data_IF_342383934798
#
_entry.id   IF_342383934798
#
_cell.length_a   1.000
_cell.length_b   1.000
_cell.length_c   1.000
_cell.angle_alpha   90.00
_cell.angle_beta   90.00
_cell.angle_gamma   90.00
#
_symmetry.space_group_name_H-M   'P 1'
#
loop_
_entity.id
_entity.type
_entity.pdbx_description
1 polymer ?
#
# COMPACT_ATOMS: atom_id res chain seq x y z
N UNK A 1 -5.23 15.56 22.52
CA UNK A 1 -5.77 14.31 23.26
C UNK A 1 -7.22 15.17 24.37
N UNK A 2 -6.26 15.28 25.19
CA UNK A 2 -7.49 15.37 26.20
C UNK A 2 -7.67 16.68 26.05
N UNK A 3 -7.34 17.77 26.07
CA UNK A 3 -8.31 18.77 25.26
C UNK A 3 -9.13 19.25 24.08
N UNK A 4 -8.55 18.40 23.23
CA UNK A 4 -9.41 18.48 21.61
C UNK A 4 -10.12 17.10 21.80
N UNK A 5 -9.85 15.90 22.17
CA UNK A 5 -10.65 14.87 21.76
C UNK A 5 -11.10 13.88 23.41
N UNK A 6 -10.99 14.95 24.02
CA UNK A 6 -12.24 14.28 25.43
C UNK A 6 -10.82 12.59 26.09
N UNK A 7 -9.89 12.79 25.72
CA UNK A 7 -9.58 11.57 26.53
C UNK A 7 -9.32 11.69 27.83
N UNK A 8 -9.51 10.74 28.63
CA UNK A 8 -9.01 11.47 30.32
C UNK A 8 -7.54 11.27 30.47
N UNK A 9 -7.19 12.25 31.00
CA UNK A 9 -5.54 12.57 31.16
C UNK A 9 -5.03 11.12 31.85
N UNK A 10 -5.60 10.68 32.98
CA UNK A 10 -5.48 9.31 33.71
C UNK A 10 -5.25 8.03 32.97
N UNK A 11 -6.14 8.23 31.78
CA UNK A 11 -6.04 6.85 30.49
C UNK A 11 -4.63 6.99 30.10
N UNK A 12 -4.34 8.44 29.42
CA UNK A 12 -3.34 8.55 28.65
C UNK A 12 -2.32 8.35 29.36
N UNK A 13 -1.81 8.80 30.89
CA UNK A 13 -0.69 8.78 31.03
C UNK A 13 -0.31 6.83 31.74
N UNK A 14 -1.20 6.21 32.06
CA UNK A 14 -1.29 5.15 31.99
C UNK A 14 -0.66 4.34 30.85
N UNK A 15 -1.04 4.69 29.88
CA UNK A 15 -1.42 4.12 28.36
C UNK A 15 0.62 4.44 28.18
N UNK A 16 0.70 5.85 28.50
CA UNK A 16 2.12 6.01 28.23
C UNK A 16 3.48 5.88 29.31
N UNK A 17 2.71 5.51 30.15
CA UNK A 17 4.14 4.79 31.51
C UNK A 17 3.93 3.13 30.70
N UNK A 18 3.73 2.73 29.87
CA UNK A 18 3.66 1.61 29.62
C UNK A 18 4.33 1.20 28.11
N UNK A 19 4.05 2.46 27.92
CA UNK A 19 4.57 2.38 26.13
C UNK A 19 6.73 2.63 26.32
N UNK A 20 6.94 1.86 24.91
CA UNK A 20 8.62 1.23 25.40
C UNK A 20 8.74 2.13 23.68
N UNK A 21 10.31 3.08 24.42
CA UNK A 21 10.93 2.98 23.20
C UNK A 21 11.47 2.17 22.31
N UNK A 22 11.06 2.09 20.84
CA UNK A 22 12.14 0.71 20.48
C UNK A 22 13.39 1.82 19.33
N UNK A 23 14.87 1.41 19.57
CA UNK A 23 15.76 2.03 18.89
C UNK A 23 16.16 1.11 17.13
N UNK A 24 15.22 -0.10 17.59
CA UNK A 24 14.96 -0.99 16.04
C UNK A 24 13.94 -0.38 14.95
N UNK A 25 12.98 0.02 15.68
CA UNK A 25 12.57 0.77 15.02
C UNK A 25 12.84 2.13 13.88
N UNK A 26 13.53 3.15 15.15
CA UNK A 26 14.68 4.01 14.38
C UNK A 26 15.47 3.89 13.57
N UNK A 27 16.24 2.68 13.46
CA UNK A 27 17.13 2.14 12.87
C UNK A 27 16.60 1.47 11.49
N UNK A 28 15.43 0.99 11.39
CA UNK A 28 15.21 0.43 10.60
C UNK A 28 13.99 1.99 9.53
N UNK A 29 13.40 2.73 9.71
CA UNK A 29 13.05 3.80 9.76
C UNK A 29 14.06 4.73 8.29
N UNK A 30 15.57 4.60 9.44
CA UNK A 30 16.80 5.04 8.58
C UNK A 30 16.89 4.19 7.29
N UNK A 31 16.64 3.13 6.92
CA UNK A 31 17.12 1.91 6.07
C UNK A 31 16.07 1.00 5.71
N UNK A 32 14.99 1.75 4.59
CA UNK A 32 13.87 1.08 4.62
C UNK A 32 13.93 0.56 3.28
N UNK A 33 13.46 -1.12 2.98
CA UNK A 33 13.79 -1.88 2.23
C UNK A 33 13.86 -1.22 0.71
N UNK A 34 12.93 -0.35 0.11
CA UNK A 34 12.64 0.33 -0.79
C UNK A 34 14.08 0.78 -1.27
N UNK A 35 14.67 1.36 -0.27
CA UNK A 35 15.93 2.30 -0.82
C UNK A 35 17.15 1.51 -0.93
N UNK A 36 17.31 -0.13 -0.22
CA UNK A 36 18.68 -0.47 -0.24
C UNK A 36 18.27 -1.71 -0.84
N UNK A 37 17.06 -2.41 -1.28
CA UNK A 37 17.17 -3.65 -1.84
C UNK A 37 17.15 -3.48 -3.19
N UNK A 38 17.78 -4.30 -4.03
CA UNK A 38 17.91 -4.17 -5.20
C UNK A 38 16.64 -4.48 -6.03
N UNK A 39 16.64 -3.76 -7.36
CA UNK A 39 15.22 -4.31 -8.66
C UNK A 39 14.99 -5.99 -8.43
N UNK A 40 16.31 -6.65 -8.61
CA UNK A 40 16.14 -8.17 -9.06
C UNK A 40 15.68 -8.50 -7.46
N UNK A 41 16.66 -8.42 -6.30
CA UNK A 41 15.89 -8.70 -5.18
C UNK A 41 14.59 -8.50 -4.38
N UNK A 42 13.78 -7.08 -4.95
CA UNK A 42 12.75 -7.12 -4.82
C UNK A 42 11.66 -7.97 -5.55
N UNK A 43 11.81 -8.00 -6.45
CA UNK A 43 11.39 -8.44 -7.53
C UNK A 43 11.28 -10.15 -6.89
N UNK A 44 11.80 -10.74 -6.12
CA UNK A 44 11.63 -12.18 -5.75
C UNK A 44 10.49 -12.35 -5.18
N UNK A 45 10.33 -11.17 -4.07
CA UNK A 45 8.38 -11.33 -3.43
C UNK A 45 7.36 -11.84 -4.33
N UNK A 46 7.81 -11.29 -5.90
CA UNK A 46 6.33 -12.10 -6.13
C UNK A 46 7.26 -13.40 -6.76
N UNK A 47 6.82 -14.68 -5.65
CA UNK A 47 7.83 -15.43 -5.66
C UNK A 47 6.31 -16.93 -6.13
N UNK A 48 7.00 -18.07 -5.86
CA UNK A 48 5.54 -19.08 -6.43
C UNK A 48 4.50 -19.49 -5.44
N UNK A 49 5.35 -19.48 -4.07
CA UNK A 49 4.58 -19.64 -2.75
C UNK A 49 3.52 -18.45 -2.91
N UNK A 50 3.78 -17.17 -3.13
CA UNK A 50 2.77 -15.90 -2.60
C UNK A 50 1.90 -16.12 -4.07
N UNK A 51 2.55 -16.36 -5.21
CA UNK A 51 1.05 -16.89 -6.01
C UNK A 51 0.44 -17.96 -6.18
N UNK A 52 0.56 -18.93 -5.52
CA UNK A 52 0.03 -20.15 -5.32
C UNK A 52 -0.91 -19.72 -3.64
N UNK A 53 -0.34 -19.03 -2.83
CA UNK A 53 -1.33 -18.12 -1.74
C UNK A 53 -2.36 -17.57 -2.11
N UNK A 54 -1.95 -16.52 -3.24
CA UNK A 54 -3.05 -15.43 -4.13
C UNK A 54 -4.05 -16.29 -4.40
N UNK A 55 -3.93 -17.42 -5.52
CA UNK A 55 -4.96 -18.16 -5.86
C UNK A 55 -5.58 -18.73 -5.02
N UNK A 56 -5.34 -19.27 -3.70
CA UNK A 56 -5.88 -20.09 -3.08
C UNK A 56 -7.08 -18.86 -2.07
N UNK A 57 -6.31 -17.52 -1.87
CA UNK A 57 -7.01 -16.71 -1.16
C UNK A 57 -8.09 -16.20 -1.82
N UNK A 58 -7.97 -16.10 -3.29
CA UNK A 58 -8.92 -15.19 -4.65
C UNK A 58 -10.37 -16.74 -4.24
N UNK A 59 -10.18 -17.61 -4.36
CA UNK A 59 -10.67 -18.58 -4.45
C UNK A 59 -11.82 -18.80 -3.25
N UNK A 60 -11.00 -18.79 -1.90
CA UNK A 60 -11.76 -18.73 -0.89
C UNK A 60 -12.73 -17.75 -0.69
N UNK A 61 -12.29 -16.43 -0.92
CA UNK A 61 -12.69 -14.85 -0.22
C UNK A 61 -13.59 -14.51 -1.89
N UNK A 62 -13.71 -15.48 -3.17
CA UNK A 62 -14.40 -15.34 -4.34
C UNK A 62 -15.56 -14.03 -3.87
N UNK A 63 -16.82 -14.48 -3.18
CA UNK A 63 -17.67 -13.88 -2.92
C UNK A 63 -17.63 -12.35 -2.51
N UNK A 64 -16.24 -11.95 -1.94
CA UNK A 64 -15.78 -10.67 -1.82
C UNK A 64 -15.36 -9.74 -2.40
N UNK A 65 -14.24 -10.52 -3.37
CA UNK A 65 -13.64 -10.31 -4.65
C UNK A 65 -14.70 -9.68 -5.32
N UNK A 66 -15.52 -10.46 -5.67
CA UNK A 66 -16.70 -9.85 -6.89
C UNK A 66 -17.36 -8.90 -6.68
N UNK A 67 -17.88 -8.72 -5.36
CA UNK A 67 -18.88 -7.53 -4.47
C UNK A 67 -17.73 -6.58 -4.62
N UNK A 68 -16.57 -6.70 -4.76
CA UNK A 68 -15.12 -5.32 -4.79
C UNK A 68 -14.89 -5.13 -5.79
N UNK A 69 -14.84 -6.00 -6.62
CA UNK A 69 -14.78 -5.54 -8.13
C UNK A 69 -16.05 -4.78 -8.84
N UNK A 70 -17.31 -5.76 -8.56
CA UNK A 70 -18.76 -4.86 -9.23
C UNK A 70 -18.82 -3.43 -8.31
N UNK A 71 -18.27 -2.95 -7.27
CA UNK A 71 -18.58 -1.69 -6.81
C UNK A 71 -17.67 -0.91 -6.76
N UNK A 72 -16.32 -1.45 -7.22
CA UNK A 72 -15.04 -0.52 -7.36
C UNK A 72 -14.53 -0.29 -8.24
N UNK A 73 -14.86 -1.35 -9.16
CA UNK A 73 -14.13 -1.66 -11.09
C UNK A 73 -12.73 -2.05 -10.66
N UNK A 74 -12.08 -1.76 -9.40
CA UNK A 74 -10.35 -2.62 -9.51
C UNK A 74 -10.56 -3.67 -9.52
N UNK A 75 -9.97 -4.32 -10.17
CA UNK A 75 -9.89 -6.27 -10.50
C UNK A 75 -9.24 -6.54 -9.38
N UNK A 76 -9.78 -7.84 -9.38
CA UNK A 76 -9.48 -8.62 -7.61
C UNK A 76 -8.14 -9.16 -7.42
N UNK A 77 -7.66 -9.61 -8.57
CA UNK A 77 -6.04 -9.84 -9.05
C UNK A 77 -4.76 -8.83 -8.16
N UNK A 78 -5.10 -7.39 -8.59
CA UNK A 78 -4.91 -6.26 -7.70
C UNK A 78 -4.88 -6.07 -6.74
N UNK A 79 -6.33 -6.18 -5.86
CA UNK A 79 -6.58 -6.31 -4.84
C UNK A 79 -5.65 -7.27 -3.70
N UNK A 80 -5.77 -8.42 -4.71
CA UNK A 80 -5.11 -10.08 -4.05
C UNK A 80 -3.51 -9.25 -4.09
N UNK A 81 -3.10 -9.33 -4.90
CA UNK A 81 -1.52 -8.69 -4.92
C UNK A 81 -0.99 -7.82 -3.85
N UNK A 82 -1.61 -6.62 -3.43
CA UNK A 82 -1.81 -5.71 -2.67
C UNK A 82 -1.63 -6.42 -1.17
N UNK A 83 -2.89 -7.43 -0.71
CA UNK A 83 -2.69 -8.25 0.45
C UNK A 83 -1.61 -9.11 0.35
N UNK A 84 -1.12 -9.63 -0.59
CA UNK A 84 -0.32 -10.47 -1.25
C UNK A 84 1.18 -9.57 -0.37
N UNK A 85 1.17 -8.96 -0.97
CA UNK A 85 2.63 -7.87 -0.78
C UNK A 85 3.10 -7.41 0.27
N UNK A 86 1.88 -6.99 1.25
CA UNK A 86 1.44 -6.38 2.34
C UNK A 86 1.67 -7.57 3.73
N UNK A 87 1.06 -8.53 3.36
CA UNK A 87 0.98 -9.49 4.72
C UNK A 87 1.30 -11.02 4.25
N UNK A 88 1.45 -11.09 2.80
CA UNK A 88 1.04 -12.90 2.61
C UNK A 88 -0.19 -13.03 3.17
N UNK A 89 -1.31 -12.09 2.03
CA UNK A 89 -2.58 -12.98 2.65
C UNK A 89 -3.09 -13.15 3.85
N UNK A 90 -2.17 -12.35 5.04
CA UNK A 90 -2.85 -12.06 6.30
C UNK A 90 -1.97 -12.89 7.13
N UNK A 91 -0.82 -13.39 6.60
CA UNK A 91 0.06 -15.01 7.46
C UNK A 91 1.22 -13.54 8.27
N UNK A 92 1.43 -12.68 7.57
CA UNK A 92 2.59 -11.90 8.42
C UNK A 92 1.92 -10.43 8.83
N UNK A 93 1.44 -10.03 10.06
CA UNK A 93 0.78 -8.52 10.22
C UNK A 93 1.44 -7.17 10.61
N UNK A 94 2.56 -8.43 11.26
CA UNK A 94 3.89 -7.42 12.07
C UNK A 94 3.60 -7.94 13.73
N UNK A 95 4.52 -7.56 14.22
CA UNK A 95 4.41 -8.16 15.46
C UNK A 95 4.76 -7.17 16.39
N UNK A 96 4.98 -6.00 16.31
CA UNK A 96 5.44 -4.50 17.05
C UNK A 96 4.42 -3.96 17.94
N UNK A 97 4.11 -3.90 18.95
CA UNK A 97 2.41 -3.03 19.16
C UNK A 97 2.63 -1.46 18.57
N UNK A 98 1.74 -1.73 18.23
CA UNK A 98 1.28 -0.12 16.84
C UNK A 98 1.76 0.92 18.30
N UNK A 99 1.36 1.08 19.67
CA UNK A 99 1.02 2.24 19.80
C UNK A 99 3.10 2.33 20.53
N UNK A 100 4.04 1.15 20.79
CA UNK A 100 5.39 1.85 20.46
C UNK A 100 5.96 2.39 19.33
N UNK A 101 5.52 1.44 18.21
CA UNK A 101 6.06 2.51 16.48
C UNK A 101 5.65 3.59 16.74
N UNK A 102 4.57 3.68 17.25
CA UNK A 102 3.89 5.30 16.56
C UNK A 102 4.62 6.27 17.75
N UNK A 103 4.44 5.95 19.10
CA UNK A 103 5.10 7.19 19.92
C UNK A 103 6.45 6.97 19.66
N UNK A 104 6.86 5.65 19.45
CA UNK A 104 8.94 5.86 18.97
C UNK A 104 9.16 7.16 17.96
N UNK A 105 8.02 7.13 16.62
CA UNK A 105 8.52 7.44 15.87
C UNK A 105 7.88 8.98 15.76
N UNK A 106 6.81 9.24 16.69
CA UNK A 106 6.45 10.33 16.81
C UNK A 106 7.03 11.07 17.79
N UNK A 107 7.88 10.68 19.12
CA UNK A 107 8.66 11.80 20.17
C UNK A 107 10.41 11.60 19.75
N UNK A 108 10.86 10.30 19.09
CA UNK A 108 12.15 10.06 18.55
C UNK A 108 12.23 10.32 17.17
N UNK A 109 12.07 10.10 16.33
CA UNK A 109 11.89 10.24 15.24
C UNK A 109 11.98 11.78 14.35
N UNK A 110 12.53 12.69 14.13
CA UNK A 110 12.69 14.09 14.19
C UNK A 110 11.95 13.96 12.57
N UNK A 111 12.95 13.73 11.67
CA UNK A 111 12.44 13.56 10.43
C UNK A 111 10.97 14.07 9.54
N UNK A 112 10.03 12.76 10.35
CA UNK A 112 8.66 12.89 10.31
C UNK A 112 7.52 12.93 11.63
N UNK A 113 8.02 13.84 12.71
CA UNK A 113 7.87 13.70 13.78
C UNK A 113 6.55 14.19 13.62
N UNK A 114 5.87 15.06 12.82
CA UNK A 114 3.97 15.79 12.38
C UNK A 114 3.63 14.57 12.41
N UNK A 115 4.26 14.27 11.42
CA UNK A 115 3.47 12.90 10.28
C UNK A 115 3.00 11.83 11.80
N UNK A 116 4.25 11.29 12.20
CA UNK A 116 3.78 10.05 13.49
C UNK A 116 3.02 10.49 14.71
N UNK A 117 2.75 11.92 15.03
CA UNK A 117 2.30 12.65 16.37
C UNK A 117 0.88 12.33 15.75
N UNK A 118 0.66 12.88 14.33
CA UNK A 118 -0.99 12.73 13.63
C UNK A 118 -1.32 11.69 13.94
N UNK A 119 -0.82 10.44 13.52
CA UNK A 119 -0.67 9.31 13.11
C UNK A 119 -1.32 8.40 14.74
N UNK A 120 -0.40 8.72 15.45
CA UNK A 120 -0.32 8.58 16.81
C UNK A 120 -2.01 8.86 16.71
N UNK A 121 -2.35 10.60 17.25
CA UNK A 121 -3.40 11.24 17.51
C UNK A 121 -4.61 9.91 17.09
N UNK A 122 -4.63 9.98 15.50
CA UNK A 122 -5.74 9.19 14.73
C UNK A 122 -5.71 7.51 15.76
N UNK A 123 -4.65 7.26 15.86
CA UNK A 123 -4.38 5.23 16.30
C UNK A 123 -5.63 5.45 18.16
N UNK A 124 -5.50 6.75 18.53
CA UNK A 124 -6.44 6.59 19.84
C UNK A 124 -7.66 6.77 19.36
N UNK A 125 -8.31 7.57 18.20
CA UNK A 125 -9.30 7.81 18.16
C UNK A 125 -9.77 6.36 17.45
N UNK A 126 -9.16 6.24 16.34
CA UNK A 126 -9.51 4.52 15.94
C UNK A 126 -9.93 3.43 17.16
N UNK A 127 -8.80 3.46 17.81
CA UNK A 127 -9.30 2.77 19.41
C UNK A 127 -10.42 3.23 20.11
N UNK A 128 -11.31 4.28 20.32
CA UNK A 128 -12.24 4.21 20.72
C UNK A 128 -13.43 4.13 19.75
N UNK A 129 -12.94 4.73 18.40
CA UNK A 129 -14.26 4.18 17.63
C UNK A 129 -14.53 2.85 17.28
N UNK A 130 -13.86 2.16 16.90
CA UNK A 130 -13.33 -0.05 16.99
C UNK A 130 -13.52 -0.77 18.05
N UNK A 131 -13.62 -0.04 19.42
CA UNK A 131 -13.56 0.07 20.56
C UNK A 131 -12.32 -1.26 21.03
N UNK A 132 -11.69 -0.98 20.85
CA UNK A 132 -10.04 -2.39 20.89
C UNK A 132 -8.96 -1.51 21.86
N UNK A 133 -8.31 -2.21 22.77
CA UNK A 133 -7.29 -1.95 23.31
C UNK A 133 -5.57 -1.59 22.61
N UNK A 134 -5.30 -0.44 22.76
CA UNK A 134 -4.25 0.10 21.94
C UNK A 134 -3.20 -1.09 22.61
N UNK A 135 -2.89 -1.40 23.39
CA UNK A 135 -2.15 -2.06 23.52
C UNK A 135 -1.74 -3.37 23.43
N UNK A 136 -3.07 -4.04 22.91
CA UNK A 136 -3.23 -5.26 21.76
C UNK A 136 -2.64 -5.01 20.63
N UNK A 137 -2.83 -4.10 20.20
CA UNK A 137 -2.60 -4.10 18.65
C UNK A 137 -1.24 -3.93 18.28
N UNK A 138 -0.98 -5.07 17.19
CA UNK A 138 0.57 -5.13 16.14
C UNK A 138 0.21 -5.12 15.48
N UNK A 139 1.43 -4.52 15.04
CA UNK A 139 1.53 -4.05 12.98
C UNK A 139 2.79 -3.82 12.66
N UNK A 140 3.46 -2.92 11.71
CA UNK A 140 4.70 -2.55 11.24
C UNK A 140 5.58 -1.99 11.97
N UNK A 141 6.86 -2.24 11.88
CA UNK A 141 7.54 -0.83 12.45
C UNK A 141 7.17 0.49 12.62
N UNK A 142 6.42 0.68 11.31
CA UNK A 142 5.91 1.98 11.01
C UNK A 142 4.88 2.64 11.59
N UNK A 143 3.92 1.25 12.43
CA UNK A 143 2.56 1.41 12.95
C UNK A 143 1.38 0.92 12.06
N UNK A 144 1.44 0.66 10.95
CA UNK A 144 0.89 -0.05 9.53
C UNK A 144 -0.11 -1.43 10.31
N UNK A 145 -1.04 -1.49 9.80
CA UNK A 145 -2.20 -2.23 10.53
C UNK A 145 -2.93 -3.22 9.78
N UNK A 146 -2.63 -4.23 10.39
CA UNK A 146 -3.79 -5.40 9.27
C UNK A 146 -3.56 -6.32 7.79
N UNK A 147 -4.32 -6.82 7.52
CA UNK A 147 -4.00 -7.73 6.12
C UNK A 147 -3.77 -6.30 5.23
N UNK A 148 -4.34 -5.04 5.26
CA UNK A 148 -4.45 -3.99 4.57
C UNK A 148 -3.11 -2.83 4.87
N UNK A 149 -2.02 -3.81 5.68
CA UNK A 149 -1.03 -2.61 6.56
C UNK A 149 -1.31 -0.71 6.32
N UNK A 150 -2.45 -0.41 6.71
CA UNK A 150 -3.44 0.48 6.68
C UNK A 150 -2.04 1.54 7.63
N UNK A 151 -1.87 2.70 7.76
CA UNK A 151 -1.97 4.01 8.74
C UNK A 151 -3.13 3.96 9.36
N UNK A 152 -2.91 4.77 9.97
CA UNK A 152 -4.74 4.95 11.38
C UNK A 152 -5.33 5.79 11.02
N UNK A 153 -4.93 7.01 10.23
CA UNK A 153 -5.62 7.82 9.54
C UNK A 153 -6.15 7.00 8.46
N UNK A 154 -5.57 6.10 7.72
CA UNK A 154 -6.20 5.39 5.96
C UNK A 154 -7.33 4.66 6.75
N UNK A 155 -6.63 4.02 7.87
CA UNK A 155 -8.01 2.63 8.45
C UNK A 155 -9.38 3.58 8.60
N UNK A 156 -9.15 4.69 9.27
CA UNK A 156 -10.50 5.34 10.02
C UNK A 156 -11.10 6.21 8.88
N UNK A 157 -10.17 6.78 7.64
CA UNK A 157 -10.93 7.20 6.56
C UNK A 157 -11.29 6.14 5.23
N UNK A 158 -10.85 5.10 5.19
CA UNK A 158 -11.23 4.26 3.98
C UNK A 158 -11.73 2.83 4.02
N UNK A 159 -11.26 2.21 5.73
CA UNK A 159 -11.52 0.67 5.98
C UNK A 159 -13.59 1.44 5.91
N UNK A 160 -13.77 0.18 5.31
CA UNK A 160 -15.09 -0.52 5.12
C UNK A 160 -15.16 -1.71 6.57
N UNK A 161 -17.04 -1.99 7.13
CA UNK A 161 -17.82 -2.65 7.12
C UNK A 161 -18.33 -3.49 5.92
N UNK A 162 -17.28 -4.38 5.15
CA UNK A 162 -17.30 -5.04 4.34
C UNK A 162 -18.36 -6.02 3.91
N UNK A 163 -18.58 -6.85 4.76
CA UNK A 163 -19.46 -7.60 5.51
C UNK A 163 -20.79 -7.63 5.96
N UNK A 164 -21.09 -6.51 6.36
CA UNK A 164 -22.25 -5.64 6.95
C UNK A 164 -22.50 -6.57 8.31
N UNK A 165 -21.13 -6.62 9.05
CA UNK A 165 -21.15 -7.26 10.41
C UNK A 165 -21.41 -6.22 11.57
N UNK A 166 -21.29 -5.00 11.38
CA UNK A 166 -21.54 -3.41 12.32
C UNK A 166 -19.81 -3.18 12.49
N UNK A 167 -19.16 -3.88 12.04
CA UNK A 167 -17.67 -3.62 12.67
C UNK A 167 -16.82 -3.37 11.35
N UNK A 168 -15.53 -2.53 11.35
CA UNK A 168 -14.57 -2.13 10.54
C UNK A 168 -13.40 -3.27 10.83
N UNK A 169 -13.17 -4.33 10.60
CA UNK A 169 -12.22 -5.44 11.25
C UNK A 169 -11.24 -5.85 10.10
N UNK A 170 -10.28 -4.66 9.49
CA UNK A 170 -9.04 -4.89 8.63
C UNK A 170 -7.99 -5.67 9.26
N UNK A 171 -7.91 -5.98 10.67
CA UNK A 171 -7.27 -6.79 11.40
C UNK A 171 -6.95 -8.28 11.55
N UNK A 172 -8.65 -8.18 11.44
CA UNK A 172 -8.47 -9.83 11.71
C UNK A 172 -10.05 -10.29 10.27
N UNK A 173 -10.90 -9.66 9.85
CA UNK A 173 -11.78 -9.54 8.65
C UNK A 173 -10.92 -9.81 7.32
N UNK A 174 -11.45 -10.69 6.95
CA UNK A 174 -10.16 -10.28 5.22
C UNK A 174 -11.45 -9.99 4.16
N UNK A 175 -12.56 -9.80 4.45
CA UNK A 175 -13.84 -9.45 3.96
C UNK A 175 -13.37 -8.16 3.31
N UNK A 176 -13.16 -7.13 5.28
CA UNK A 176 -13.13 -5.81 5.27
C UNK A 176 -11.96 -5.79 4.75
N UNK A 177 -11.12 -5.91 4.58
CA UNK A 177 -9.74 -5.85 4.19
C UNK A 177 -9.68 -5.93 2.68
N UNK A 178 -10.31 -6.46 2.20
CA UNK A 178 -10.68 -6.81 0.53
C UNK A 178 -11.56 -5.38 -0.28
N UNK A 179 -12.44 -5.33 0.74
CA UNK A 179 -13.30 -4.15 0.45
C UNK A 179 -12.62 -2.68 0.62
N UNK A 180 -11.91 -2.66 1.72
CA UNK A 180 -10.72 -1.58 2.10
C UNK A 180 -9.83 -1.20 0.94
N UNK A 181 -9.02 -2.25 0.91
CA UNK A 181 -8.39 -1.93 -0.42
C UNK A 181 -8.94 -1.32 -1.73
N UNK A 182 -9.51 -2.45 -1.82
CA UNK A 182 -10.32 -1.54 -3.21
C UNK A 182 -10.82 -0.38 -3.20
N UNK A 183 -11.49 0.15 -1.49
CA UNK A 183 -11.98 1.03 -1.56
C UNK A 183 -10.88 2.40 -1.51
N UNK A 184 -9.46 2.27 -1.23
CA UNK A 184 -8.67 3.07 -1.58
C UNK A 184 -8.29 2.91 -2.73
N UNK A 185 -7.83 2.45 -3.64
CA UNK A 185 -7.40 2.41 -4.80
C UNK A 185 -8.95 2.93 -6.16
N UNK A 186 -9.70 3.35 -5.49
CA UNK A 186 -10.97 3.43 -6.26
C UNK A 186 -10.71 5.50 -5.53
N UNK A 187 -10.89 5.11 -4.17
CA UNK A 187 -10.76 6.70 -3.62
C UNK A 187 -10.21 8.02 -4.40
N UNK A 188 -10.27 8.59 -4.05
CA UNK A 188 -9.71 10.03 -4.95
C UNK A 188 -8.39 10.01 -4.20
N UNK A 189 -7.49 9.57 -4.11
CA UNK A 189 -6.05 10.02 -3.50
C UNK A 189 -5.59 11.30 -4.02
N UNK A 190 -6.02 12.42 -3.34
CA UNK A 190 -5.35 13.73 -3.72
C UNK A 190 -5.74 14.53 -4.92
N UNK A 191 -7.36 14.32 -4.65
CA UNK A 191 -8.12 15.34 -5.46
C UNK A 191 -8.14 15.12 -7.36
N UNK A 192 -7.46 13.74 -7.38
CA UNK A 192 -7.45 12.93 -8.62
C UNK A 192 -8.38 11.94 -8.90
N UNK A 193 -9.44 11.39 -9.44
CA UNK A 193 -9.95 10.28 -9.84
C UNK A 193 -9.06 8.93 -9.46
N UNK A 194 -9.57 8.20 -8.51
CA UNK A 194 -8.84 6.62 -8.29
C UNK A 194 -8.72 5.79 -9.66
N UNK A 195 -9.00 4.82 -9.36
CA UNK A 195 -9.25 3.94 -10.36
C UNK A 195 -9.94 4.34 -11.16
N UNK A 196 -9.20 3.95 -12.81
CA UNK A 196 -10.11 3.41 -13.94
C UNK A 196 -10.43 2.70 -13.99
N UNK A 197 -11.68 1.70 -14.78
CA UNK A 197 -11.81 0.65 -15.22
C UNK A 197 -11.66 -0.13 -15.89
N UNK A 198 -11.73 0.79 -17.31
CA UNK A 198 -11.01 0.51 -18.45
C UNK A 198 -9.38 0.73 -18.77
N UNK A 199 -8.91 1.22 -17.71
CA UNK A 199 -7.65 1.70 -17.52
C UNK A 199 -6.71 0.68 -18.23
N UNK A 200 -5.56 0.50 -18.46
CA UNK A 200 -4.16 0.15 -17.84
C UNK A 200 -3.65 -0.12 -17.06
N UNK A 201 -2.68 -0.54 -16.67
CA UNK A 201 -1.67 -0.45 -15.42
C UNK A 201 -0.10 -0.03 -15.48
N UNK A 202 -0.18 -0.89 -16.60
CA UNK A 202 1.40 -0.69 -16.71
C UNK A 202 2.54 -1.06 -18.05
N UNK A 203 2.60 -0.36 -18.87
CA UNK A 203 2.96 -0.60 -20.52
C UNK A 203 4.71 -0.90 -20.31
N UNK A 204 5.35 -1.49 -21.10
CA UNK A 204 6.82 -1.59 -21.30
C UNK A 204 7.33 -0.10 -21.74
N UNK A 205 7.89 0.49 -21.68
CA UNK A 205 8.60 1.63 -22.67
C UNK A 205 10.30 1.78 -22.57
N UNK A 206 10.71 2.47 -23.89
CA UNK A 206 12.09 2.73 -23.84
C UNK A 206 12.22 4.24 -23.90
N UNK A 207 13.64 4.75 -22.84
CA UNK A 207 14.62 5.73 -23.34
C UNK A 207 14.26 6.36 -24.27
N UNK A 208 14.20 7.99 -23.91
CA UNK A 208 13.84 8.97 -25.78
C UNK A 208 15.23 8.89 -25.89
N UNK A 209 16.76 9.14 -25.03
CA UNK A 209 17.63 9.49 -24.69
C UNK A 209 18.88 8.82 -24.71
N UNK A 210 19.41 7.91 -25.37
CA UNK A 210 20.64 6.71 -24.63
C UNK A 210 21.45 7.65 -23.69
N UNK A 211 21.80 7.01 -22.90
CA UNK A 211 23.21 7.22 -21.82
C UNK A 211 22.68 8.45 -20.76
N UNK A 212 21.15 8.16 -20.90
CA UNK A 212 20.86 9.22 -19.65
C UNK A 212 19.83 8.46 -18.50
N UNK A 213 20.52 8.95 -17.04
CA UNK A 213 19.80 8.55 -16.18
C UNK A 213 18.32 8.91 -15.65
N UNK A 214 17.30 8.15 -16.21
CA UNK A 214 16.09 8.16 -16.24
C UNK A 214 15.59 8.17 -14.76
N UNK A 215 14.70 8.86 -14.39
CA UNK A 215 14.03 8.90 -12.90
C UNK A 215 12.78 8.50 -12.63
N UNK A 216 11.92 7.72 -12.15
CA UNK A 216 10.83 7.25 -11.30
C UNK A 216 10.04 8.85 -11.13
N UNK A 217 8.89 8.96 -11.98
CA UNK A 217 8.28 10.00 -11.13
C UNK A 217 6.80 9.83 -10.98
N UNK A 218 6.07 10.00 -9.99
CA UNK A 218 4.74 9.42 -9.69
C UNK A 218 4.16 10.62 -9.64
N UNK A 219 4.12 11.70 -10.47
CA UNK A 219 3.10 12.62 -10.33
C UNK A 219 2.71 12.14 -11.81
N UNK A 220 1.06 12.59 -12.46
CA UNK A 220 0.57 12.47 -13.83
C UNK A 220 1.39 13.57 -14.29
N UNK A 221 1.45 13.17 -15.81
CA UNK A 221 2.11 14.30 -16.46
C UNK A 221 1.76 14.24 -17.72
N UNK A 222 0.96 15.31 -18.89
CA UNK A 222 1.25 14.53 -20.24
C UNK A 222 2.47 13.97 -20.96
N UNK A 223 1.66 12.90 -22.23
CA UNK A 223 2.37 11.56 -22.73
C UNK A 223 4.69 12.57 -23.16
N UNK A 224 4.51 13.54 -23.72
CA UNK A 224 5.10 14.76 -24.28
C UNK A 224 6.55 14.77 -23.35
N UNK A 225 6.05 14.97 -22.20
CA UNK A 225 6.95 15.65 -21.19
C UNK A 225 7.24 14.36 -20.16
N UNK A 226 7.29 13.14 -20.54
CA UNK A 226 7.91 12.00 -20.23
C UNK A 226 9.31 12.16 -20.91
N UNK A 227 10.11 11.19 -20.18
CA UNK A 227 11.64 10.86 -20.56
C UNK A 227 11.69 9.35 -21.07
N UNK A 228 10.74 9.04 -21.63
CA UNK A 228 10.40 7.33 -21.66
C UNK A 228 9.51 7.84 -22.82
N UNK A 229 9.71 6.64 -24.23
CA UNK A 229 8.73 6.49 -25.67
C UNK A 229 8.21 4.71 -25.06
N UNK A 230 6.60 4.88 -25.42
CA UNK A 230 5.99 3.71 -26.19
C UNK A 230 5.57 3.17 -27.20
N UNK A 231 5.99 2.32 -27.91
CA UNK A 231 6.28 1.86 -29.32
C UNK A 231 5.06 1.66 -30.03
N UNK A 232 3.89 1.81 -29.35
CA UNK A 232 2.58 1.41 -30.71
C UNK A 232 2.34 2.41 -30.89
N UNK A 233 1.85 2.84 -32.10
CA UNK A 233 1.44 3.89 -33.12
C UNK A 233 0.44 4.05 -32.90
N UNK A 234 -0.81 2.83 -32.34
CA UNK A 234 -2.14 2.61 -32.91
C UNK A 234 -2.75 3.01 -31.06
N UNK A 235 -2.26 3.37 -30.17
CA UNK A 235 -2.74 3.56 -28.91
C UNK A 235 -3.05 4.69 -28.55
N UNK A 236 -4.23 5.25 -28.25
CA UNK A 236 -4.97 6.15 -27.97
C UNK A 236 -4.90 6.41 -26.38
N UNK A 237 -3.62 7.25 -26.45
CA UNK A 237 -3.30 7.72 -24.77
C UNK A 237 -3.73 8.52 -24.17
N UNK A 238 -4.56 7.79 -22.98
CA UNK A 238 -5.33 9.19 -21.97
C UNK A 238 -4.11 10.14 -21.78
N UNK A 239 -4.64 11.35 -21.12
CA UNK A 239 -4.09 12.58 -21.10
C UNK A 239 -2.92 12.90 -20.52
N UNK A 240 -2.93 11.81 -19.29
CA UNK A 240 -1.93 11.89 -18.38
C UNK A 240 -0.68 10.67 -17.79
N UNK A 241 0.30 10.20 -17.56
CA UNK A 241 1.05 9.32 -17.35
C UNK A 241 2.09 9.49 -16.48
N UNK A 242 2.29 8.74 -15.70
CA UNK A 242 3.44 8.24 -14.91
C UNK A 242 4.90 7.48 -15.34
N UNK A 243 5.87 7.70 -15.18
CA UNK A 243 7.07 7.00 -15.36
C UNK A 243 7.57 6.56 -14.49
N UNK A 244 8.10 5.13 -14.33
CA UNK A 244 8.76 4.12 -13.78
C UNK A 244 9.95 3.92 -14.19
N UNK A 245 11.19 4.23 -13.91
CA UNK A 245 12.48 3.32 -14.20
C UNK A 245 12.69 2.32 -13.00
N UNK A 246 13.33 0.80 -13.40
CA UNK A 246 13.89 0.00 -12.48
C UNK A 246 15.37 -0.05 -12.82
N UNK A 247 16.23 0.22 -11.78
CA UNK A 247 17.73 -0.42 -11.82
C UNK A 247 18.02 -1.64 -11.59
N UNK A 248 18.04 -2.99 -12.66
CA UNK A 248 18.34 -4.45 -12.09
C UNK A 248 19.87 -4.28 -11.77
N UNK A 249 20.64 -5.24 -11.60
CA UNK A 249 21.98 -5.19 -10.60
C UNK A 249 22.90 -5.24 -11.93
N UNK A 250 22.66 -5.60 -12.94
CA UNK A 250 22.57 -5.53 -14.39
C UNK A 250 22.49 -4.14 -15.02
N UNK A 251 23.14 -3.33 -15.01
CA UNK A 251 23.37 -1.62 -15.23
C UNK A 251 22.35 -1.67 -17.20
N UNK A 252 22.82 -3.15 -17.39
CA UNK A 252 22.30 -2.67 -19.32
C UNK A 252 21.07 -3.36 -19.52
N UNK A 253 20.29 -3.52 -18.44
CA UNK A 253 19.06 -3.92 -18.48
C UNK A 253 18.19 -2.90 -17.76
N UNK A 254 17.83 -1.76 -17.85
CA UNK A 254 17.17 -0.90 -17.23
C UNK A 254 15.86 -0.69 -17.74
N UNK A 255 14.64 -1.36 -17.13
CA UNK A 255 13.30 -1.32 -17.24
C UNK A 255 12.62 -0.07 -17.13
N UNK A 256 12.23 0.19 -18.13
CA UNK A 256 11.19 1.59 -18.16
C UNK A 256 9.86 1.16 -18.21
N UNK A 257 8.68 1.94 -17.63
CA UNK A 257 7.77 1.34 -17.78
C UNK A 257 6.86 2.36 -17.73
N UNK A 258 5.57 3.04 -18.43
CA UNK A 258 4.32 3.89 -18.32
C UNK A 258 3.55 3.47 -17.69
N UNK A 259 2.99 3.99 -16.86
CA UNK A 259 1.95 3.84 -16.14
C UNK A 259 0.27 5.08 -15.78
N UNK A 260 -0.93 4.37 -16.41
CA UNK A 260 -1.52 5.46 -16.56
C UNK A 260 -2.62 5.71 -15.02
N UNK A 261 -4.00 6.55 -14.75
CA UNK A 261 -4.01 6.63 -13.33
C UNK A 261 -4.01 5.61 -12.96
N UNK A 262 -4.06 4.20 -12.75
CA UNK A 262 -4.07 3.09 -12.15
C UNK A 262 -3.16 2.25 -11.93
N UNK A 263 -1.62 2.70 -12.39
CA UNK A 263 -0.31 2.54 -11.31
C UNK A 263 -0.10 3.60 -10.92
N UNK A 264 -0.72 5.08 -10.99
CA UNK A 264 -0.76 6.06 -9.80
C UNK A 264 -1.22 5.84 -8.52
N UNK A 265 -2.54 5.30 -9.00
CA UNK A 265 -3.76 4.75 -7.96
C UNK A 265 -2.66 4.16 -6.65
N UNK A 266 -1.64 2.63 -7.51
CA UNK A 266 -1.09 2.03 -6.48
C UNK A 266 0.14 2.79 -5.93
N UNK A 267 0.85 3.58 -6.91
CA UNK A 267 1.68 4.91 -5.87
C UNK A 267 1.41 5.60 -4.93
N UNK A 268 -0.25 5.58 -4.58
CA UNK A 268 -0.34 5.94 -3.57
C UNK A 268 -0.35 5.52 -2.15
N UNK A 269 -0.78 3.63 -2.63
CA UNK A 269 -0.51 2.96 -1.42
C UNK A 269 0.39 3.18 -0.97
N UNK A 270 1.66 3.17 -1.86
CA UNK A 270 3.18 3.01 -1.15
C UNK A 270 3.85 3.96 -2.38
N UNK A 271 4.15 5.01 -2.28
CA UNK A 271 5.12 5.67 -3.73
C UNK A 271 6.71 5.10 -3.37
N UNK A 272 6.75 3.68 -3.75
CA UNK A 272 7.94 3.33 -4.27
C UNK A 272 7.78 2.57 -5.72
N UNK A 273 8.55 2.41 -6.75
CA UNK A 273 8.76 1.80 -7.74
C UNK A 273 8.77 0.25 -7.85
N UNK A 274 9.45 0.20 -7.26
CA UNK A 274 9.59 -1.07 -7.10
C UNK A 274 8.78 -2.34 -6.33
N UNK A 275 7.63 -1.51 -5.68
CA UNK A 275 6.49 -1.82 -5.14
C UNK A 275 5.39 -1.80 -5.73
N UNK A 276 4.80 -0.31 -6.71
CA UNK A 276 4.27 -0.58 -7.65
C UNK A 276 3.74 -1.71 -8.92
N UNK A 277 5.15 -2.17 -9.26
CA UNK A 277 5.70 -3.03 -10.04
C UNK A 277 5.39 -4.32 -9.79
N UNK A 278 5.93 -4.49 -8.36
CA UNK A 278 5.61 -5.72 -8.12
C UNK A 278 4.14 -6.00 -7.81
N UNK A 279 3.77 -5.14 -7.15
CA UNK A 279 1.83 -5.15 -7.58
C UNK A 279 1.53 -5.39 -9.44
N UNK A 280 1.68 -4.96 -9.82
CA UNK A 280 1.43 -5.21 -11.17
C UNK A 280 1.66 -6.38 -11.80
N UNK A 281 3.35 -7.28 -11.06
CA UNK A 281 3.58 -8.16 -11.67
C UNK A 281 3.02 -9.44 -11.34
N UNK A 282 2.61 -8.79 -9.84
CA UNK A 282 1.64 -10.23 -9.21
C UNK A 282 0.64 -10.20 -9.63
N UNK A 283 -0.10 -9.20 -10.01
CA UNK A 283 -1.26 -9.19 -10.34
C UNK A 283 -1.76 -10.03 -12.31
N UNK A 284 -0.93 -9.75 -12.15
CA UNK A 284 -0.45 -9.98 -13.81
C UNK A 284 -0.54 -12.04 -13.81
N UNK A 285 0.34 -12.48 -12.51
CA UNK A 285 0.33 -13.89 -11.96
C UNK A 285 -0.48 -14.00 -12.12
N UNK A 286 -1.47 -13.37 -11.11
CA UNK A 286 -2.92 -13.97 -10.58
C UNK A 286 -4.21 -14.09 -11.57
N UNK A 287 -3.88 -13.58 -12.45
CA UNK A 287 -4.61 -13.47 -13.61
C UNK A 287 -4.38 -14.70 -14.82
N UNK A 288 -3.78 -15.42 -14.88
CA UNK A 288 -3.10 -16.89 -15.14
C UNK A 288 -3.97 -18.30 -15.31
N UNK A 289 -4.69 -17.47 -14.46
CA UNK A 289 -5.72 -19.13 -13.20
C UNK A 289 -6.78 -18.64 -13.17
N UNK A 290 -7.63 -17.51 -13.37
CA UNK A 290 -9.13 -17.55 -13.54
C UNK A 290 -9.76 -18.60 -14.35
N UNK A 291 -8.78 -19.20 -15.29
CA UNK A 291 -9.66 -20.31 -16.09
C UNK A 291 -9.98 -21.76 -15.79
N UNK A 292 -10.03 -22.12 -14.39
CA UNK A 292 -9.81 -23.27 -14.02
C UNK A 292 -10.75 -23.56 -12.94
#
# INVERSE_FOLDING_TARGET
MSAEHSFEKSYLVDIFSKTEKQQNIIDSMNRPAEKVVTWDEYKTRVSFFRIQNGKIFLRTYKKWFDKAEDVFGVPREVIAAIIGLETNYGGYKGKIRVIDALSTAAFDYPRRRTFFKKQLEEFFLLSREENFDVMRIRGSYAGAMGFAQFMPDNYRKLALDFDGDGKKDILNNAADAIGSVANFLASDAGNKKGWEEDGFIALPAKAKKKNVKIKSSFGLKPYNELDILYNQTDFDFPKQYIQISLFPDDETKDEFWIGDKNLYAITRYNPSSKYAMSVFLLSEELKITSDL
#
